data_IF_520064915575
#
_entry.id   IF_520064915575
#
_cell.length_a   1.000
_cell.length_b   1.000
_cell.length_c   1.000
_cell.angle_alpha   90.00
_cell.angle_beta   90.00
_cell.angle_gamma   90.00
#
_symmetry.space_group_name_H-M   'P 1'
#
loop_
_entity.id
_entity.type
_entity.pdbx_description
1 polymer ?
#
# COMPACT_ATOMS: atom_id res chain seq x y z
N UNK A 1 -4.70 12.85 -4.01
CA UNK A 1 -2.85 12.34 -4.06
C UNK A 1 -3.62 11.31 -5.25
N UNK A 2 -2.48 11.39 -6.22
CA UNK A 2 -2.72 9.93 -7.20
C UNK A 2 -1.53 9.12 -6.90
N UNK A 3 -1.77 8.16 -6.23
CA UNK A 3 -0.69 7.53 -6.20
C UNK A 3 -0.42 6.24 -7.42
N UNK A 4 0.87 6.14 -8.18
CA UNK A 4 0.56 5.02 -8.95
C UNK A 4 0.33 3.60 -9.02
N UNK A 5 0.72 2.97 -7.99
CA UNK A 5 -0.10 1.79 -7.19
C UNK A 5 -1.88 1.47 -6.87
N UNK A 6 -2.57 2.78 -6.67
CA UNK A 6 -3.69 3.06 -6.64
C UNK A 6 -3.89 2.96 -8.49
N UNK A 7 -3.55 3.77 -9.35
CA UNK A 7 -4.31 3.57 -10.36
C UNK A 7 -4.32 2.26 -10.96
N UNK A 8 -3.17 1.63 -10.78
CA UNK A 8 -2.64 0.33 -11.43
C UNK A 8 -3.87 -0.58 -10.67
N UNK A 9 -3.75 -0.12 -9.17
CA UNK A 9 -4.99 -1.47 -8.54
C UNK A 9 -5.92 -1.23 -9.17
N UNK A 10 -7.09 0.11 -9.30
CA UNK A 10 -8.11 0.34 -10.03
C UNK A 10 -8.26 -0.44 -10.99
N UNK A 11 -7.15 -0.22 -12.24
CA UNK A 11 -7.38 -0.33 -13.51
C UNK A 11 -7.86 -2.31 -13.29
N UNK A 12 -6.80 -3.10 -12.71
CA UNK A 12 -6.88 -3.96 -12.63
C UNK A 12 -8.39 -5.00 -11.73
N UNK A 13 -8.94 -3.93 -10.89
CA UNK A 13 -10.22 -4.19 -10.34
C UNK A 13 -11.04 -3.92 -11.18
N UNK A 14 -10.77 -3.10 -11.46
CA UNK A 14 -12.07 -3.16 -13.41
C UNK A 14 -11.86 -4.15 -14.33
N UNK A 15 -10.84 -4.75 -14.68
CA UNK A 15 -10.47 -5.59 -15.48
C UNK A 15 -11.23 -6.78 -15.07
N UNK A 16 -11.11 -7.47 -13.76
CA UNK A 16 -11.26 -8.41 -13.05
C UNK A 16 -12.88 -8.73 -12.64
N UNK A 17 -13.74 -7.14 -13.08
CA UNK A 17 -14.87 -7.04 -12.68
C UNK A 17 -15.40 -7.14 -10.87
N UNK A 18 -14.27 -6.34 -10.00
CA UNK A 18 -14.51 -6.78 -8.52
C UNK A 18 -15.15 -5.28 -7.94
N UNK A 19 -16.24 -4.83 -8.90
CA UNK A 19 -16.82 -3.36 -8.49
C UNK A 19 -17.06 -3.62 -6.95
N UNK A 20 -17.47 -4.00 -5.84
CA UNK A 20 -17.77 -3.84 -4.73
C UNK A 20 -16.19 -3.40 -3.72
N UNK A 21 -14.68 -4.23 -4.48
CA UNK A 21 -13.61 -3.95 -4.00
C UNK A 21 -13.11 -2.64 -4.12
N UNK A 22 -13.34 -1.97 -5.42
CA UNK A 22 -13.14 -0.73 -5.88
C UNK A 22 -13.64 0.24 -5.60
N UNK A 23 -15.20 0.55 -5.14
CA UNK A 23 -15.87 1.35 -4.16
C UNK A 23 -15.09 1.32 -2.68
N UNK A 24 -14.81 0.15 -2.26
CA UNK A 24 -14.07 0.09 -1.18
C UNK A 24 -12.04 1.23 -1.28
N UNK A 25 -11.54 0.45 -2.08
CA UNK A 25 -10.54 1.61 -2.49
C UNK A 25 -10.82 3.14 -2.51
N UNK A 26 -11.73 3.11 -3.33
CA UNK A 26 -12.10 4.64 -3.44
C UNK A 26 -12.64 5.14 -2.29
N UNK A 27 -13.24 4.94 -1.11
CA UNK A 27 -13.76 5.40 0.05
C UNK A 27 -12.52 5.22 0.96
N UNK A 28 -11.17 4.14 0.83
CA UNK A 28 -9.76 3.85 1.46
C UNK A 28 -9.00 5.49 1.28
N UNK A 29 -8.80 5.64 -0.07
CA UNK A 29 -8.04 6.88 -0.94
C UNK A 29 -8.97 7.89 -0.27
N UNK A 30 -9.91 8.26 -0.13
CA UNK A 30 -10.74 9.46 -0.40
C UNK A 30 -10.32 9.50 1.93
N UNK A 31 -10.47 8.69 2.55
CA UNK A 31 -10.20 8.91 3.78
C UNK A 31 -8.68 9.47 4.33
N UNK A 32 -7.73 8.76 3.55
CA UNK A 32 -6.29 8.38 3.52
C UNK A 32 -6.00 10.33 3.11
N UNK A 33 -6.32 10.52 2.27
CA UNK A 33 -6.33 12.03 1.54
C UNK A 33 -6.51 13.14 2.65
N UNK A 34 -8.15 12.84 3.47
CA UNK A 34 -8.34 13.70 4.66
C UNK A 34 -7.30 13.50 5.81
N UNK A 35 -6.07 12.68 5.55
CA UNK A 35 -5.38 12.57 6.99
C UNK A 35 -3.79 13.12 6.31
N UNK A 36 -3.52 13.19 5.18
CA UNK A 36 -2.25 13.87 4.59
C UNK A 36 -2.02 15.30 5.67
N UNK A 37 -2.75 16.28 5.53
CA UNK A 37 -2.57 17.50 5.98
C UNK A 37 -1.87 17.02 7.93
N UNK A 38 -2.30 16.23 8.21
CA UNK A 38 -2.72 16.03 10.01
C UNK A 38 -1.17 14.84 9.93
N UNK A 39 -0.93 13.73 8.87
CA UNK A 39 -0.22 12.65 9.27
C UNK A 39 0.92 12.63 8.49
N UNK A 40 1.14 13.67 7.22
CA UNK A 40 2.28 13.35 6.18
C UNK A 40 1.64 12.63 5.44
N UNK A 41 2.10 12.87 4.30
CA UNK A 41 2.24 11.86 3.13
C UNK A 41 3.08 10.88 2.80
N UNK A 42 4.03 10.58 3.30
CA UNK A 42 4.47 9.24 3.51
C UNK A 42 3.73 8.28 4.40
N UNK A 43 3.08 8.67 5.82
CA UNK A 43 2.07 8.10 6.20
C UNK A 43 1.31 7.11 5.40
N UNK A 44 0.61 8.44 4.66
CA UNK A 44 -0.82 8.24 3.49
C UNK A 44 -0.54 7.36 2.60
N UNK A 45 1.18 7.34 2.20
CA UNK A 45 1.43 6.28 1.54
C UNK A 45 1.97 4.95 2.01
N UNK A 46 2.31 5.04 3.32
CA UNK A 46 2.73 3.43 3.66
C UNK A 46 0.84 2.92 4.13
N UNK A 47 0.31 3.61 4.26
CA UNK A 47 -1.16 3.14 4.93
C UNK A 47 -1.61 2.52 3.63
N UNK A 48 -1.70 3.11 2.26
CA UNK A 48 -2.54 2.87 0.73
C UNK A 48 -2.11 1.67 0.29
N UNK A 49 -0.38 1.85 0.49
CA UNK A 49 0.46 0.72 -0.18
C UNK A 49 0.02 -1.08 0.73
N UNK A 50 -0.18 -0.76 2.42
CA UNK A 50 -0.35 -1.63 3.32
C UNK A 50 -2.02 -2.68 2.82
N UNK A 51 -3.08 -1.84 2.93
CA UNK A 51 -3.84 -2.19 2.26
C UNK A 51 -3.90 -2.57 0.80
N UNK A 52 -3.52 -1.94 -0.22
CA UNK A 52 -3.36 -2.52 -1.57
C UNK A 52 -3.11 -4.13 -1.61
N UNK A 53 -2.04 -4.62 -0.74
CA UNK A 53 -0.98 -5.69 -0.61
C UNK A 53 -1.84 -6.49 0.04
N UNK A 54 -3.40 -6.08 1.14
CA UNK A 54 -3.90 -7.15 1.78
C UNK A 54 -4.78 -7.68 0.95
N UNK A 55 -5.17 -6.03 -0.20
CA UNK A 55 -6.40 -6.24 -1.12
C UNK A 55 -5.83 -7.62 -2.13
N UNK A 56 -4.33 -7.40 -2.89
CA UNK A 56 -4.08 -7.87 -3.81
C UNK A 56 -3.66 -9.51 -2.84
N UNK A 57 -3.22 -10.13 -1.94
CA UNK A 57 -3.14 -10.95 -1.34
C UNK A 57 -4.34 -11.86 -1.43
N UNK A 58 -5.56 -11.64 -1.05
CA UNK A 58 -7.14 -11.84 -1.20
C UNK A 58 -7.10 -12.61 -2.63
N UNK A 59 -6.64 -11.35 -3.50
CA UNK A 59 -7.40 -11.71 -4.83
C UNK A 59 -6.25 -12.63 -5.49
N UNK A 60 -5.03 -13.13 -5.10
CA UNK A 60 -4.09 -13.96 -5.81
C UNK A 60 -4.80 -15.30 -5.38
N UNK A 61 -5.92 -15.47 -4.23
CA UNK A 61 -5.91 -16.87 -4.30
C UNK A 61 -7.36 -16.76 -4.68
N UNK A 62 -8.35 -15.62 -5.21
CA UNK A 62 -9.16 -15.71 -5.88
C UNK A 62 -8.79 -16.09 -7.09
N UNK A 63 -7.78 -15.64 -8.27
CA UNK A 63 -7.27 -15.53 -9.30
C UNK A 63 -6.24 -16.03 -9.36
N UNK A 64 -5.87 -17.03 -8.99
CA UNK A 64 -4.34 -17.62 -8.75
C UNK A 64 -3.69 -17.64 -10.73
N UNK A 65 -4.47 -17.98 -11.57
CA UNK A 65 -3.77 -17.74 -12.96
C UNK A 65 -3.98 -16.56 -13.24
N UNK A 66 -3.89 -15.37 -12.88
CA UNK A 66 -3.77 -14.04 -13.45
C UNK A 66 -2.71 -13.66 -12.59
N UNK A 67 -1.53 -13.47 -13.59
CA UNK A 67 -0.24 -13.51 -13.33
C UNK A 67 -0.41 -12.14 -13.03
N UNK A 68 -1.38 -10.47 -13.79
CA UNK A 68 -1.38 -9.62 -13.25
C UNK A 68 -1.46 -9.40 -11.99
N UNK A 69 -2.28 -10.05 -11.06
CA UNK A 69 -2.52 -9.90 -9.78
C UNK A 69 -1.01 -10.24 -9.19
N UNK A 70 -0.30 -10.99 -9.31
CA UNK A 70 1.00 -11.53 -8.60
C UNK A 70 1.59 -10.47 -8.89
N UNK A 71 2.39 -10.24 -10.17
CA UNK A 71 3.07 -9.00 -10.61
C UNK A 71 3.10 -7.48 -9.68
N UNK A 72 1.67 -7.15 -9.98
CA UNK A 72 0.88 -6.44 -9.11
C UNK A 72 1.35 -6.41 -7.46
N UNK A 73 1.24 -7.35 -6.45
CA UNK A 73 0.94 -7.80 -5.44
C UNK A 73 2.35 -7.65 -5.17
N UNK A 74 3.86 -8.74 -5.74
CA UNK A 74 5.19 -8.18 -5.19
C UNK A 74 5.40 -6.63 -5.50
N UNK A 75 5.16 -5.98 -6.72
CA UNK A 75 5.74 -5.30 -6.83
C UNK A 75 5.11 -3.94 -5.51
N UNK A 76 4.24 -3.63 -5.14
CA UNK A 76 3.29 -3.29 -3.83
C UNK A 76 4.61 -3.56 -2.57
N UNK A 77 4.46 -5.11 -2.67
CA UNK A 77 5.49 -5.83 -1.29
C UNK A 77 6.68 -5.32 -1.59
N UNK A 78 7.28 -4.76 -2.42
CA UNK A 78 8.59 -4.67 -2.25
C UNK A 78 8.34 -3.12 -2.02
N UNK A 79 7.64 -2.10 -2.71
CA UNK A 79 7.67 -0.70 -2.26
C UNK A 79 7.39 -0.18 -1.16
N UNK A 80 6.56 -1.36 -0.77
CA UNK A 80 6.11 -0.92 1.32
C UNK A 80 7.25 -1.45 1.91
N UNK A 81 7.64 -2.53 1.55
CA UNK A 81 9.11 -2.92 2.26
C UNK A 81 10.13 -1.74 2.59
N UNK A 82 10.30 -1.18 1.52
CA UNK A 82 11.39 0.23 0.86
C UNK A 82 10.92 1.51 2.33
N UNK A 83 9.54 1.36 2.15
CA UNK A 83 9.01 2.68 3.03
C UNK A 83 8.69 2.05 4.13
N UNK A 84 8.59 1.06 4.79
CA UNK A 84 8.79 0.31 6.13
C UNK A 84 10.02 0.55 6.66
N UNK A 85 11.24 0.26 5.51
CA UNK A 85 12.55 0.75 6.13
C UNK A 85 13.17 1.74 6.77
N UNK A 86 12.54 3.02 5.73
CA UNK A 86 12.41 4.31 5.94
C UNK A 86 12.27 5.03 7.28
N UNK A 87 11.27 4.38 7.67
CA UNK A 87 10.60 4.47 9.34
C UNK A 87 11.04 4.23 10.35
N UNK A 88 11.38 1.98 10.02
CA UNK A 88 12.06 1.56 11.03
C UNK A 88 13.58 1.66 11.48
N UNK A 89 14.57 2.54 10.64
CA UNK A 89 15.17 3.98 11.15
C UNK A 89 15.01 4.21 12.92
N UNK A 90 14.80 4.03 14.18
CA UNK A 90 15.09 5.18 14.68
C UNK A 90 16.62 5.03 14.98
N UNK A 91 17.02 6.11 14.71
CA UNK A 91 18.46 6.77 15.35
C UNK A 91 18.07 6.95 16.89
N UNK A 92 18.14 5.52 17.26
CA UNK A 92 18.54 5.76 18.94
C UNK A 92 19.73 5.99 19.03
N UNK A 93 19.96 7.54 19.62
CA UNK A 93 21.68 7.68 20.02
C UNK A 93 22.17 6.47 20.82
N UNK A 94 22.66 5.11 20.65
CA UNK A 94 23.19 4.10 22.15
C UNK A 94 23.69 5.57 22.85
N UNK A 95 23.09 5.93 24.08
CA UNK A 95 23.81 6.17 24.65
C UNK A 95 25.31 5.35 24.88
N UNK A 96 26.54 5.98 24.86
CA UNK A 96 27.27 5.40 25.23
C UNK A 96 27.69 5.13 26.97
N UNK A 97 27.03 4.25 27.16
CA UNK A 97 27.76 4.23 28.72
C UNK A 97 28.86 3.99 28.92
N UNK A 98 29.58 5.57 29.32
CA UNK A 98 31.47 5.60 29.29
C UNK A 98 31.06 4.89 30.76
N UNK A 99 32.84 4.72 31.12
CA UNK A 99 33.06 3.39 32.05
C UNK A 99 32.96 3.45 33.18
#
# INVERSE_FOLDING_TARGET
MELPEVVEARKLLEDLKEGKLMERLDHFVRLNEGLESKKGKEFVEVSLLGFLEGMLLILRSRYPSDERVGRLYEKISERRRELDALFRRPRVPVLDDEP
#
